data_IF_705057254390
#
_entry.id   IF_705057254390
#
_cell.length_a   1.000
_cell.length_b   1.000
_cell.length_c   1.000
_cell.angle_alpha   90.00
_cell.angle_beta   90.00
_cell.angle_gamma   90.00
#
_symmetry.space_group_name_H-M   'P 1'
#
loop_
_entity.id
_entity.type
_entity.pdbx_description
1 polymer ?
#
# COMPACT_ATOMS: atom_id res chain seq x y z
N UNK A 1 9.19 5.90 -0.76
CA UNK A 1 8.28 6.81 -0.62
C UNK A 1 6.79 6.73 -0.68
N UNK A 2 6.11 6.61 -2.23
CA UNK A 2 5.39 6.69 -2.65
C UNK A 2 4.42 5.41 -2.66
N UNK A 3 5.54 3.99 -2.87
CA UNK A 3 5.41 2.96 -3.08
C UNK A 3 4.64 2.31 -1.22
N UNK A 4 5.04 2.87 -0.07
CA UNK A 4 5.08 2.56 1.27
C UNK A 4 3.28 3.39 1.61
N UNK A 5 3.80 4.68 1.33
CA UNK A 5 2.22 5.31 1.10
C UNK A 5 0.97 4.20 0.43
N UNK A 6 1.07 3.98 -0.55
CA UNK A 6 0.07 3.69 -1.63
C UNK A 6 -0.39 2.04 -0.67
N UNK A 7 0.75 1.58 0.36
CA UNK A 7 0.45 0.08 0.39
C UNK A 7 -0.45 0.20 2.05
N UNK A 8 -0.17 1.35 2.81
CA UNK A 8 -0.77 1.91 3.91
C UNK A 8 -2.17 2.38 3.53
N UNK A 9 -2.39 3.28 2.40
CA UNK A 9 -3.14 3.68 2.15
C UNK A 9 -4.40 2.26 1.91
N UNK A 10 -4.01 1.18 1.00
CA UNK A 10 -4.88 0.30 0.05
C UNK A 10 -4.98 -0.83 0.91
N UNK A 11 -3.85 -1.40 1.62
CA UNK A 11 -3.44 -2.47 2.07
C UNK A 11 -3.38 -3.82 1.15
N UNK A 12 -3.17 -3.38 -0.52
CA UNK A 12 -2.95 -4.41 -1.32
C UNK A 12 -1.35 -4.73 -1.00
N UNK A 13 -1.75 -6.54 -2.21
CA UNK A 13 -0.40 -6.87 -2.18
C UNK A 13 0.76 -6.33 -3.00
N UNK A 14 1.82 -6.98 -2.36
CA UNK A 14 3.34 -6.26 -2.81
C UNK A 14 3.20 -6.59 -4.43
N UNK A 15 2.79 -8.07 -4.76
CA UNK A 15 2.63 -8.22 -6.33
C UNK A 15 1.63 -7.42 -6.94
N UNK A 16 0.65 -6.84 -6.12
CA UNK A 16 -0.37 -6.41 -6.84
C UNK A 16 0.33 -4.75 -6.82
N UNK A 17 1.09 -4.51 -6.06
CA UNK A 17 1.41 -2.97 -6.33
C UNK A 17 2.60 -2.65 -7.33
N UNK A 18 3.47 -4.02 -6.97
CA UNK A 18 4.41 -3.76 -8.68
C UNK A 18 3.76 -3.88 -9.63
N UNK A 19 2.73 -4.70 -9.72
CA UNK A 19 1.94 -5.04 -10.90
C UNK A 19 0.88 -3.92 -11.51
N UNK A 20 1.19 -2.68 -10.81
CA UNK A 20 0.23 -1.67 -11.24
C UNK A 20 0.49 -0.53 -12.64
N UNK A 21 0.18 -0.30 -13.32
CA UNK A 21 0.43 0.68 -14.46
C UNK A 21 -0.10 1.75 -13.99
N UNK A 22 0.72 2.85 -14.94
CA UNK A 22 0.30 4.07 -14.46
C UNK A 22 -1.24 4.66 -14.93
N UNK A 23 -1.70 3.97 -15.71
CA UNK A 23 -3.33 3.95 -16.13
C UNK A 23 -4.23 3.38 -15.26
N UNK A 24 -3.31 3.22 -13.76
CA UNK A 24 -4.27 2.08 -12.91
C UNK A 24 -4.79 3.34 -11.91
N UNK A 25 -3.82 4.33 -11.78
CA UNK A 25 -3.76 5.32 -11.13
C UNK A 25 -4.56 6.60 -11.37
N UNK A 26 -5.88 7.19 -10.70
CA UNK A 26 -6.41 8.09 -11.09
C UNK A 26 -6.62 9.81 -9.85
N UNK A 27 -6.06 9.80 -10.42
CA UNK A 27 -5.45 11.23 -9.23
C UNK A 27 -6.31 12.40 -9.40
N UNK A 28 -7.08 12.87 -10.44
CA UNK A 28 -8.36 13.75 -9.66
C UNK A 28 -9.19 12.72 -9.21
N UNK A 29 -9.59 11.52 -9.21
CA UNK A 29 -10.15 10.70 -8.48
C UNK A 29 -9.96 10.33 -7.08
N UNK A 30 -8.72 10.38 -7.04
CA UNK A 30 -8.04 9.41 -5.63
C UNK A 30 -8.74 8.32 -5.41
N UNK A 31 -8.14 7.68 -6.55
CA UNK A 31 -8.05 6.28 -6.57
C UNK A 31 -7.25 5.33 -7.65
N UNK A 32 -6.81 4.25 -6.34
CA UNK A 32 -6.50 3.05 -8.08
C UNK A 32 -7.13 2.16 -8.20
N UNK A 33 -7.19 1.45 -9.51
CA UNK A 33 -7.42 0.54 -9.61
C UNK A 33 -6.76 -0.93 -9.77
N UNK A 34 -6.83 -2.01 -8.81
CA UNK A 34 -6.20 -3.10 -8.54
C UNK A 34 -7.18 -4.20 -9.09
N UNK A 35 -5.88 -4.72 -9.61
CA UNK A 35 -6.76 -5.99 -10.76
C UNK A 35 -5.89 -7.52 -9.90
N UNK A 36 -6.88 -8.35 -9.73
CA UNK A 36 -6.62 -9.75 -9.28
C UNK A 36 -6.88 -10.83 -9.62
N UNK A 37 -6.24 -11.33 -10.34
CA UNK A 37 -6.67 -12.24 -11.25
C UNK A 37 -8.23 -11.55 -12.49
N UNK A 38 -9.28 -12.23 -12.25
CA UNK A 38 -10.19 -11.94 -13.19
C UNK A 38 -11.44 -10.25 -12.14
N UNK A 39 -10.52 -10.03 -11.46
CA UNK A 39 -11.74 -9.26 -10.27
C UNK A 39 -10.81 -8.11 -10.48
N UNK A 40 -11.51 -7.06 -10.58
CA UNK A 40 -10.83 -5.81 -10.26
C UNK A 40 -12.09 -4.90 -9.39
N UNK A 41 -10.57 -4.18 -8.62
CA UNK A 41 -11.14 -3.27 -7.35
C UNK A 41 -10.54 -2.12 -7.36
N UNK A 42 -11.77 -1.21 -7.01
CA UNK A 42 -11.45 0.35 -6.63
C UNK A 42 -11.04 0.83 -5.65
N UNK A 43 -9.84 1.28 -5.16
CA UNK A 43 -9.25 1.37 -4.19
C UNK A 43 -9.20 3.23 -3.92
N UNK A 44 -10.01 3.80 -2.47
CA UNK A 44 -9.89 5.11 -2.49
C UNK A 44 -8.95 5.50 -2.25
N UNK A 45 -7.81 6.52 -2.23
CA UNK A 45 -6.55 6.80 -1.39
C UNK A 45 -6.90 8.18 -1.01
N UNK A 46 -6.32 8.02 0.77
CA UNK A 46 -6.08 9.30 1.00
C UNK A 46 -5.30 10.38 1.04
N UNK A 47 -5.27 11.88 1.33
CA UNK A 47 -5.00 12.66 0.59
C UNK A 47 -3.30 13.05 0.85
N UNK A 48 -2.63 12.52 1.81
CA UNK A 48 -1.65 11.98 1.89
C UNK A 48 -0.64 11.02 0.95
N UNK A 49 -1.34 10.40 0.92
CA UNK A 49 -0.78 9.12 -0.01
C UNK A 49 -0.75 9.22 -1.60
N UNK A 50 -1.93 10.39 -1.70
CA UNK A 50 -2.18 10.66 -3.03
C UNK A 50 -1.07 11.88 -3.71
N UNK A 51 -0.86 12.61 -2.77
CA UNK A 51 0.74 13.60 -2.55
C UNK A 51 1.55 12.87 -3.08
N UNK A 52 1.55 12.14 -2.14
CA UNK A 52 3.40 11.08 -2.41
C UNK A 52 3.29 10.41 -3.50
N UNK A 53 2.32 10.24 -4.10
CA UNK A 53 1.84 9.14 -5.37
C UNK A 53 2.36 10.34 -6.43
N UNK A 54 1.31 11.68 -6.48
CA UNK A 54 1.56 12.81 -7.39
C UNK A 54 3.31 13.20 -7.53
N UNK A 55 3.74 13.74 -6.50
CA UNK A 55 5.28 13.91 -6.57
C UNK A 55 6.00 12.75 -7.16
N UNK A 56 5.79 11.88 -7.16
CA UNK A 56 6.22 10.65 -7.14
C UNK A 56 6.52 10.16 -9.27
N UNK A 57 5.25 10.37 -9.69
CA UNK A 57 4.37 10.29 -11.11
C UNK A 57 5.04 11.70 -11.56
N UNK A 58 4.66 12.68 -11.15
CA UNK A 58 5.53 13.93 -11.89
C UNK A 58 6.71 14.51 -12.10
N UNK A 59 7.51 14.03 -10.84
CA UNK A 59 8.84 14.40 -10.71
C UNK A 59 9.80 13.63 -10.76
N UNK A 60 9.66 11.59 -10.47
CA UNK A 60 10.72 11.01 -9.82
C UNK A 60 10.47 10.17 -10.83
N UNK A 61 9.32 9.49 -11.16
CA UNK A 61 9.30 8.54 -12.05
C UNK A 61 9.81 8.93 -13.36
N UNK A 62 9.10 10.47 -14.31
CA UNK A 62 9.82 10.55 -15.49
C UNK A 62 11.55 10.77 -15.87
N UNK A 63 12.56 10.55 -14.28
CA UNK A 63 13.73 10.82 -14.51
C UNK A 63 14.28 9.60 -14.38
N UNK A 64 13.38 8.60 -13.82
CA UNK A 64 13.62 7.07 -13.91
C UNK A 64 13.47 5.61 -14.94
N UNK A 65 12.33 6.27 -15.29
CA UNK A 65 11.95 5.43 -16.79
C UNK A 65 12.67 5.05 -17.74
N UNK A 66 13.22 3.92 -18.76
CA UNK A 66 14.56 3.70 -19.61
C UNK A 66 13.47 4.41 -20.94
N UNK A 67 12.62 4.05 -20.80
CA UNK A 67 11.88 4.36 -22.21
C UNK A 67 10.48 5.58 -21.68
N UNK A 68 9.82 6.52 -22.72
CA UNK A 68 8.57 7.05 -21.96
C UNK A 68 7.70 6.19 -22.84
N UNK A 69 7.59 4.82 -23.24
CA UNK A 69 6.49 4.08 -23.17
C UNK A 69 6.42 3.39 -22.11
N UNK A 70 7.07 3.34 -21.03
CA UNK A 70 7.03 2.05 -19.70
C UNK A 70 5.95 2.72 -19.46
N UNK A 71 5.08 1.64 -18.99
CA UNK A 71 3.95 1.70 -18.60
C UNK A 71 3.48 1.30 -17.09
N UNK A 72 4.89 0.79 -16.34
CA UNK A 72 4.85 0.29 -15.02
C UNK A 72 4.54 1.52 -14.07
N UNK A 73 4.04 1.47 -13.07
CA UNK A 73 3.63 3.00 -12.21
C UNK A 73 4.71 2.77 -11.74
N UNK A 74 5.73 1.95 -10.80
CA UNK A 74 6.47 2.02 -9.86
C UNK A 74 7.96 0.95 -10.81
N UNK A 75 8.90 1.89 -10.73
CA UNK A 75 10.44 1.68 -11.54
C UNK A 75 11.26 1.76 -10.44
N UNK A 76 12.19 -0.06 -11.00
CA UNK A 76 13.18 -0.03 -10.60
C UNK A 76 14.31 1.48 -10.94
N UNK A 77 15.88 1.10 -10.24
CA UNK A 77 17.07 2.08 -10.94
C UNK A 77 17.22 1.79 -12.73
N UNK A 78 17.24 0.39 -12.86
CA UNK A 78 16.99 0.49 -14.47
C UNK A 78 16.12 1.10 -15.29
N UNK A 79 14.87 1.64 -14.79
CA UNK A 79 14.01 1.98 -15.28
C UNK A 79 13.00 1.02 -15.80
N UNK A 80 12.62 -0.17 -15.77
CA UNK A 80 11.69 -1.09 -15.98
C UNK A 80 10.79 -1.78 -14.49
N UNK A 81 9.79 -2.25 -14.97
CA UNK A 81 9.11 -2.49 -13.78
C UNK A 81 9.75 -3.05 -12.42
N UNK A 82 9.65 -2.78 -11.25
CA UNK A 82 10.24 -3.04 -9.68
C UNK A 82 9.49 -4.37 -9.96
N UNK A 83 10.88 -5.33 -9.75
CA UNK A 83 10.31 -6.68 -8.99
C UNK A 83 10.50 -6.67 -7.59
N UNK A 84 9.61 -8.44 -7.28
CA UNK A 84 9.41 -8.46 -5.77
C UNK A 84 10.52 -8.55 -4.89
N UNK A 85 11.66 -9.03 -5.79
CA UNK A 85 12.90 -9.19 -4.83
C UNK A 85 13.45 -7.01 -4.90
N UNK A 86 13.10 -6.64 -5.81
CA UNK A 86 13.82 -5.01 -6.02
C UNK A 86 12.73 -4.30 -4.53
N UNK A 87 12.11 -4.53 -4.05
CA UNK A 87 10.74 -4.08 -3.68
C UNK A 87 11.39 -4.84 -2.34
N UNK A 88 11.67 -5.92 -1.78
CA UNK A 88 12.26 -6.42 -0.44
C UNK A 88 13.13 -5.76 -0.09
N UNK A 89 14.48 -5.92 -1.43
CA UNK A 89 15.83 -4.75 -1.09
C UNK A 89 15.57 -3.84 -0.45
N UNK A 90 14.59 -2.86 -0.52
CA UNK A 90 14.22 -1.57 -0.50
C UNK A 90 13.59 -1.27 1.05
N UNK A 91 12.95 -2.37 1.07
CA UNK A 91 12.47 -2.63 2.64
C UNK A 91 13.08 -3.01 3.41
N UNK A 92 13.97 -3.76 3.19
CA UNK A 92 15.53 -4.23 4.17
C UNK A 92 16.65 -2.72 4.57
N UNK A 93 17.06 -2.05 3.81
CA UNK A 93 17.57 -1.12 3.25
C UNK A 93 16.93 0.49 4.38
N UNK A 94 16.08 0.34 4.31
CA UNK A 94 15.05 0.86 5.05
C UNK A 94 14.52 0.57 6.51
N UNK A 95 14.63 -0.52 6.73
CA UNK A 95 14.32 -1.06 8.21
C UNK A 95 16.15 -1.07 8.76
N UNK A 96 17.18 -1.58 8.38
CA UNK A 96 18.21 -0.93 8.65
C UNK A 96 18.66 0.27 9.06
N UNK A 97 18.16 1.27 8.30
CA UNK A 97 18.73 3.06 8.63
C UNK A 97 17.83 3.06 9.60
N UNK A 98 17.04 2.19 9.93
CA UNK A 98 15.93 2.94 10.76
C UNK A 98 15.51 2.05 12.14
N UNK A 99 16.92 1.48 12.34
CA UNK A 99 17.37 0.42 13.42
C UNK A 99 16.27 -0.43 13.84
N UNK A 100 15.14 -0.88 13.00
CA UNK A 100 14.20 -1.99 13.09
C UNK A 100 14.70 -3.07 13.43
N UNK A 101 14.40 -4.08 14.72
CA UNK A 101 14.97 -5.51 14.92
C UNK A 101 14.08 -6.30 14.02
N UNK A 102 12.55 -5.83 14.07
CA UNK A 102 11.40 -7.12 13.80
C UNK A 102 11.74 -6.97 12.10
N UNK A 103 11.71 -8.43 11.78
CA UNK A 103 11.11 -8.98 10.05
C UNK A 103 10.07 -8.31 9.90
N UNK A 104 10.34 -7.73 8.76
CA UNK A 104 8.83 -7.11 8.25
C UNK A 104 8.82 -8.31 7.09
N UNK A 105 7.76 -8.95 7.04
CA UNK A 105 7.73 -9.77 6.11
C UNK A 105 5.97 -9.36 5.37
N UNK A 106 5.58 -9.89 3.91
CA UNK A 106 4.51 -9.61 3.46
C UNK A 106 3.35 -9.70 4.31
N UNK A 107 3.33 -10.23 5.41
CA UNK A 107 2.28 -10.95 6.19
C UNK A 107 1.96 -9.93 6.95
N UNK A 108 3.44 -9.04 7.86
CA UNK A 108 3.29 -7.81 8.85
C UNK A 108 2.74 -6.81 8.44
N UNK A 109 3.35 -6.53 7.20
CA UNK A 109 3.14 -5.61 6.40
C UNK A 109 1.82 -5.22 6.07
N UNK A 110 0.93 -6.50 5.39
CA UNK A 110 -0.72 -6.40 5.69
C UNK A 110 -1.16 -6.42 6.66
N UNK A 111 -0.59 -6.83 8.13
CA UNK A 111 -1.28 -6.82 9.57
C UNK A 111 -1.32 -5.60 9.91
N UNK A 112 -0.22 -4.63 9.01
CA UNK A 112 -0.13 -3.18 9.69
C UNK A 112 -1.22 -2.18 8.91
N UNK A 113 -1.86 -2.78 7.86
CA UNK A 113 -2.40 -2.06 7.00
C UNK A 113 -3.76 -2.09 7.06
N UNK A 114 -4.13 -3.27 7.62
CA UNK A 114 -5.69 -3.77 8.32
C UNK A 114 -6.10 -3.15 9.75
N UNK A 115 -4.73 -3.01 10.21
CA UNK A 115 -5.16 -2.69 11.32
C UNK A 115 -5.51 -1.30 11.85
N UNK A 116 -4.34 -0.42 10.62
CA UNK A 116 -4.76 0.92 10.19
C UNK A 116 -5.65 1.46 10.04
N UNK A 117 -6.33 0.64 8.98
CA UNK A 117 -7.69 0.95 8.65
C UNK A 117 -9.06 0.59 9.55
N UNK A 118 -8.73 -0.17 10.02
CA UNK A 118 -10.06 -0.81 10.95
C UNK A 118 -9.76 0.86 12.21
N UNK A 119 -8.60 1.12 12.65
CA UNK A 119 -8.31 2.09 13.20
C UNK A 119 -8.72 3.58 12.88
N UNK A 120 -8.89 3.93 11.11
CA UNK A 120 -9.49 4.68 10.42
C UNK A 120 -10.96 4.72 10.40
N UNK A 121 -11.82 3.77 11.13
CA UNK A 121 -13.03 3.69 11.10
C UNK A 121 -13.61 2.84 9.90
N UNK A 122 -12.60 2.31 9.22
CA UNK A 122 -13.11 1.57 8.27
C UNK A 122 -14.00 0.06 8.50
N UNK A 123 -14.29 0.12 7.69
CA UNK A 123 -16.01 -1.13 8.65
C UNK A 123 -15.32 -2.77 7.84
N UNK A 124 -15.25 -3.81 8.78
CA UNK A 124 -14.57 -5.04 8.66
C UNK A 124 -15.15 -5.47 6.67
N UNK A 125 -16.07 -5.71 6.70
CA UNK A 125 -16.51 -5.78 4.98
C UNK A 125 -15.50 -5.10 4.16
N UNK A 126 -15.36 -3.51 4.41
CA UNK A 126 -14.95 -2.60 3.74
C UNK A 126 -13.19 -3.39 3.14
N UNK A 127 -12.33 -3.48 4.50
CA UNK A 127 -11.54 -4.26 4.54
C UNK A 127 -11.34 -5.55 3.65
N UNK A 128 -11.88 -6.02 4.18
CA UNK A 128 -12.16 -7.51 3.36
C UNK A 128 -12.29 -7.35 1.49
N UNK A 129 -12.74 -6.36 1.32
CA UNK A 129 -13.10 -5.69 -0.42
C UNK A 129 -12.01 -5.43 -0.50
N UNK A 130 -11.59 -4.45 0.31
CA UNK A 130 -10.16 -3.88 -0.14
C UNK A 130 -8.55 -4.90 -0.25
N UNK A 131 -9.01 -6.03 0.88
CA UNK A 131 -7.62 -6.68 0.97
C UNK A 131 -8.06 -8.11 -0.22
N UNK A 132 -9.13 -8.41 -0.60
CA UNK A 132 -9.72 -9.82 -1.56
C UNK A 132 -10.34 -10.84 -0.22
N UNK A 133 -10.65 -11.25 -0.90
CA UNK A 133 -11.41 -12.28 -0.24
C UNK A 133 -10.84 -13.66 0.53
N UNK A 134 -9.68 -13.56 0.12
CA UNK A 134 -8.39 -15.08 0.61
C UNK A 134 -7.73 -14.65 2.00
N UNK A 135 -8.28 -13.40 2.48
CA UNK A 135 -7.48 -12.93 3.14
C UNK A 135 -8.51 -12.72 4.65
N UNK A 136 -9.86 -12.80 4.36
CA UNK A 136 -11.21 -12.85 5.36
C UNK A 136 -9.71 -13.50 6.61
N UNK A 137 -9.82 -14.50 7.03
CA UNK A 137 -9.31 -15.01 7.76
C UNK A 137 -8.37 -13.96 9.25
N UNK A 138 -7.12 -13.55 8.10
CA UNK A 138 -6.29 -12.62 8.58
C UNK A 138 -7.20 -11.64 8.93
N UNK A 139 -8.37 -10.97 8.53
CA UNK A 139 -8.71 -9.72 9.21
C UNK A 139 -9.46 -10.02 10.11
N UNK A 140 -9.51 -11.47 10.05
CA UNK A 140 -10.70 -11.59 11.67
C UNK A 140 -9.62 -11.45 12.76
N UNK A 141 -8.67 -12.12 12.78
CA UNK A 141 -8.11 -11.80 14.00
C UNK A 141 -7.23 -10.45 14.51
N UNK A 142 -7.43 -9.30 13.18
CA UNK A 142 -7.17 -8.09 13.38
C UNK A 142 -8.00 -7.32 14.27
N UNK A 143 -9.46 -7.69 13.81
CA UNK A 143 -10.61 -7.18 14.25
C UNK A 143 -10.85 -7.69 16.25
N UNK A 144 -10.19 -8.94 16.37
CA UNK A 144 -10.15 -8.89 17.96
C UNK A 144 -8.91 -8.26 18.29
N UNK A 145 -7.81 -7.75 17.75
CA UNK A 145 -6.73 -7.41 18.70
C UNK A 145 -7.12 -5.57 18.31
N UNK A 146 -8.01 -5.25 17.56
CA UNK A 146 -8.49 -3.92 17.32
C UNK A 146 -9.30 -3.38 18.59
N UNK A 147 -10.25 -4.39 19.08
CA UNK A 147 -12.02 -4.33 19.67
C UNK A 147 -10.80 -4.04 21.13
N UNK A 148 -10.08 -4.59 21.29
CA UNK A 148 -9.07 -4.45 23.01
C UNK A 148 -8.77 -3.14 23.10
N UNK A 149 -8.20 -2.42 22.19
CA UNK A 149 -7.52 -1.31 22.36
C UNK A 149 -8.06 -0.02 21.05
N UNK A 150 -9.09 -0.48 20.91
CA UNK A 150 -9.56 0.62 19.46
C UNK A 150 -10.02 2.16 20.23
N UNK A 151 -10.62 2.62 20.62
CA UNK A 151 -11.06 3.78 21.18
C UNK A 151 -9.78 4.72 21.74
N UNK A 152 -9.34 4.35 22.65
CA UNK A 152 -7.92 5.30 23.56
C UNK A 152 -6.77 5.35 22.56
N UNK A 153 -6.14 4.07 21.53
CA UNK A 153 -5.17 4.45 21.05
C UNK A 153 -5.66 5.44 19.49
N UNK A 154 -6.84 4.67 19.26
CA UNK A 154 -7.40 5.82 17.77
C UNK A 154 -7.51 6.88 18.11
N UNK A 155 -7.91 7.29 18.96
CA UNK A 155 -7.99 8.98 19.06
C UNK A 155 -6.65 9.53 19.29
N UNK A 156 -5.86 8.89 20.25
CA UNK A 156 -4.44 9.23 20.93
C UNK A 156 -3.53 9.84 19.65
N UNK A 157 -3.52 8.13 18.70
CA UNK A 157 -2.20 7.75 17.96
C UNK A 157 -2.53 7.95 16.03
N UNK A 158 -3.74 8.31 16.13
CA UNK A 158 -3.96 8.32 14.39
C UNK A 158 -3.00 9.17 13.56
N UNK A 159 -2.43 8.54 12.90
CA UNK A 159 -1.58 9.60 12.36
C UNK A 159 -2.08 10.16 10.84
N UNK A 160 -3.56 9.46 10.69
CA UNK A 160 -3.63 10.06 9.37
C UNK A 160 -5.00 10.00 9.47
N UNK A 161 -6.19 10.80 10.59
CA UNK A 161 -7.05 11.22 10.74
C UNK A 161 -7.65 12.30 10.20
#
# INVERSE_FOLDING_TARGET
>A
KAMLEVLYATGIRVSELIGLNIDDVSLPGSFIRCESGEKMRIIPIYPEALQALREYIETVRPKMIAVPTEHSLFVNVSGERMSRQGFWKIIKYYQEKAHIEKDITPHTLRHSFAAHLLENGADLRSIQQMLGHSDISSTQVYTQLVKQNLKAVYNKYHPKA
#
